data_IF_814085944434
#
_entry.id   IF_814085944434
#
_cell.length_a   1.000
_cell.length_b   1.000
_cell.length_c   1.000
_cell.angle_alpha   90.00
_cell.angle_beta   90.00
_cell.angle_gamma   90.00
#
_symmetry.space_group_name_H-M   'P 1'
#
loop_
_entity.id
_entity.type
_entity.pdbx_description
1 polymer ?
#
# COMPACT_ATOMS: atom_id res chain seq x y z
N UNK A 1 46.03 13.61 -35.25
CA UNK A 1 45.67 14.37 -34.41
C UNK A 1 45.20 14.16 -33.34
N UNK A 2 45.77 14.07 -31.75
CA UNK A 2 45.28 13.23 -30.50
C UNK A 2 44.22 13.25 -30.04
N UNK A 3 43.32 12.61 -30.03
CA UNK A 3 42.02 12.49 -29.28
C UNK A 3 42.54 12.36 -28.23
N UNK A 4 43.20 13.21 -26.65
CA UNK A 4 43.58 13.11 -25.51
C UNK A 4 42.78 11.84 -25.11
N UNK A 5 43.01 10.92 -24.45
CA UNK A 5 41.81 9.93 -23.74
C UNK A 5 41.17 10.52 -23.00
N UNK A 6 39.50 10.92 -22.79
CA UNK A 6 39.01 11.26 -21.84
C UNK A 6 38.69 10.42 -20.67
N UNK A 7 39.31 11.30 -19.45
CA UNK A 7 39.53 10.65 -18.12
C UNK A 7 38.51 10.42 -17.26
N UNK A 8 37.48 11.64 -17.99
CA UNK A 8 36.32 11.57 -16.88
C UNK A 8 35.22 10.16 -17.20
N UNK A 9 35.17 9.25 -16.43
CA UNK A 9 34.11 8.08 -16.62
C UNK A 9 32.66 8.51 -15.35
N UNK A 10 32.46 9.54 -15.52
CA UNK A 10 30.95 10.03 -15.37
C UNK A 10 29.49 10.47 -16.08
N UNK A 11 28.38 10.51 -15.28
CA UNK A 11 27.65 10.83 -16.34
C UNK A 11 27.73 12.20 -16.98
N UNK A 12 27.71 12.07 -18.66
CA UNK A 12 28.27 12.83 -19.74
C UNK A 12 26.75 13.33 -20.23
N UNK A 13 25.60 13.23 -20.18
CA UNK A 13 24.34 14.00 -20.85
C UNK A 13 23.92 15.21 -19.20
N UNK A 14 23.10 16.00 -19.49
CA UNK A 14 22.68 17.07 -18.76
C UNK A 14 21.07 16.48 -17.84
N UNK A 15 20.85 15.83 -18.38
CA UNK A 15 20.22 14.80 -17.83
C UNK A 15 20.75 14.06 -16.50
N UNK A 16 21.59 13.16 -16.97
CA UNK A 16 22.17 11.92 -16.10
C UNK A 16 22.96 12.90 -14.64
N UNK A 17 23.82 14.23 -15.30
CA UNK A 17 23.81 15.48 -14.39
C UNK A 17 22.84 15.67 -13.46
N UNK A 18 22.01 16.11 -13.70
CA UNK A 18 20.66 16.28 -12.70
C UNK A 18 20.51 15.14 -11.80
N UNK A 19 19.98 13.51 -12.79
CA UNK A 19 19.71 12.42 -11.72
C UNK A 19 20.41 12.50 -10.70
N UNK A 20 21.96 12.45 -11.11
CA UNK A 20 22.98 12.45 -10.09
C UNK A 20 22.93 13.32 -8.53
N UNK A 21 22.39 14.80 -9.41
CA UNK A 21 22.48 15.90 -8.18
C UNK A 21 21.08 15.72 -7.09
N UNK A 22 20.25 14.82 -7.56
CA UNK A 22 18.73 14.38 -6.87
C UNK A 22 19.24 13.28 -6.20
N UNK A 23 19.77 12.32 -6.98
CA UNK A 23 20.31 11.09 -6.04
C UNK A 23 20.83 11.30 -4.63
N UNK A 24 21.48 12.21 -4.86
CA UNK A 24 22.53 12.42 -3.70
C UNK A 24 21.76 13.20 -2.83
N UNK A 25 20.75 14.42 -2.90
CA UNK A 25 20.14 14.63 -1.78
C UNK A 25 18.75 13.60 -1.58
N UNK A 26 18.29 12.72 -2.56
CA UNK A 26 17.43 11.84 -1.87
C UNK A 26 18.46 10.74 -1.17
N UNK A 27 19.36 10.81 -1.08
CA UNK A 27 20.20 9.62 -0.20
C UNK A 27 20.54 10.06 1.08
N UNK A 28 21.04 11.15 1.48
CA UNK A 28 21.18 12.11 2.46
C UNK A 28 20.02 12.11 2.98
N UNK A 29 19.08 11.97 2.94
CA UNK A 29 17.47 12.37 3.79
C UNK A 29 17.03 11.02 4.12
N UNK A 30 17.05 10.00 2.61
CA UNK A 30 16.70 8.59 3.32
C UNK A 30 17.78 7.69 4.53
N UNK A 31 19.19 7.95 4.10
CA UNK A 31 20.30 6.91 5.02
C UNK A 31 19.70 7.84 6.09
N UNK A 32 18.98 8.64 6.58
CA UNK A 32 19.07 9.31 8.41
C UNK A 32 17.83 8.76 8.56
N UNK A 33 17.01 8.81 8.01
CA UNK A 33 15.58 7.97 8.47
C UNK A 33 15.76 6.49 8.44
N UNK A 34 16.37 5.96 7.18
CA UNK A 34 16.80 4.57 7.27
C UNK A 34 17.87 3.75 8.62
N UNK A 35 18.87 4.51 9.10
CA UNK A 35 19.69 4.43 10.13
C UNK A 35 19.30 4.60 11.37
N UNK A 36 18.31 5.58 11.69
CA UNK A 36 17.58 5.62 12.38
C UNK A 36 16.55 4.58 12.63
N UNK A 37 15.74 4.07 12.08
CA UNK A 37 15.14 3.09 12.22
C UNK A 37 15.57 2.08 12.43
N UNK A 38 16.80 1.48 11.65
CA UNK A 38 17.68 0.46 12.06
C UNK A 38 18.30 0.65 13.63
N UNK A 39 18.62 1.78 13.86
CA UNK A 39 19.24 1.64 15.33
C UNK A 39 18.50 1.16 16.57
N UNK A 40 17.32 2.18 15.97
CA UNK A 40 16.26 1.72 17.17
C UNK A 40 15.36 0.09 17.15
N UNK A 41 15.40 -0.38 15.97
CA UNK A 41 15.08 -1.69 16.11
C UNK A 41 15.94 -2.58 16.85
N UNK A 42 17.70 -2.41 16.38
CA UNK A 42 18.65 -3.08 16.92
C UNK A 42 18.96 -2.82 18.65
N UNK A 43 18.31 -1.37 18.73
CA UNK A 43 18.39 -1.09 20.32
C UNK A 43 17.01 -2.21 21.10
N UNK A 44 16.07 -2.20 20.43
CA UNK A 44 15.12 -2.65 20.99
C UNK A 44 15.50 -4.45 20.86
N UNK A 45 15.81 -5.02 20.09
CA UNK A 45 16.27 -6.49 20.00
C UNK A 45 17.23 -6.31 20.72
N UNK A 46 18.36 -5.94 21.46
CA UNK A 46 19.41 -6.22 22.21
C UNK A 46 18.67 -5.81 23.95
N UNK A 47 17.64 -5.10 24.04
CA UNK A 47 16.83 -5.14 25.69
C UNK A 47 16.36 -6.39 25.28
N UNK A 48 15.86 -6.80 24.55
CA UNK A 48 14.75 -7.67 24.27
C UNK A 48 15.43 -9.12 24.67
N UNK A 49 16.91 -9.07 24.52
CA UNK A 49 17.97 -10.34 24.54
C UNK A 49 18.71 -10.05 25.37
N UNK A 50 18.53 -9.27 26.84
CA UNK A 50 19.25 -9.03 27.67
C UNK A 50 20.35 -8.34 27.71
N UNK A 51 20.94 -7.91 26.46
CA UNK A 51 22.42 -6.97 26.14
C UNK A 51 22.20 -5.88 27.02
N UNK A 52 20.94 -5.18 27.04
CA UNK A 52 21.35 -3.69 27.23
C UNK A 52 20.02 -3.57 28.18
N UNK A 53 20.14 -2.46 29.26
CA UNK A 53 19.31 -2.07 30.06
C UNK A 53 18.10 -1.25 29.20
N UNK A 54 17.00 -1.40 30.35
CA UNK A 54 16.15 -0.54 29.55
C UNK A 54 14.55 -0.47 29.31
N UNK A 55 13.29 0.23 29.12
CA UNK A 55 11.90 0.14 29.19
C UNK A 55 12.07 -0.89 27.49
N UNK A 56 11.91 -1.96 27.73
CA UNK A 56 11.74 -2.69 26.64
C UNK A 56 10.45 -2.91 26.05
N UNK A 57 9.33 -2.50 26.33
CA UNK A 57 8.04 -2.27 25.71
C UNK A 57 8.21 -0.62 24.84
N UNK A 58 8.79 0.40 25.72
CA UNK A 58 8.84 1.06 24.73
C UNK A 58 9.77 1.60 24.14
N UNK A 59 11.16 0.96 24.20
CA UNK A 59 12.19 0.63 22.97
C UNK A 59 11.38 -0.08 21.33
N UNK A 60 10.48 -1.09 21.80
CA UNK A 60 9.79 -1.44 21.09
C UNK A 60 8.39 -1.20 20.33
N UNK A 61 7.65 -0.08 21.16
CA UNK A 61 7.06 0.87 20.44
C UNK A 61 7.15 1.64 19.60
N UNK A 62 8.46 2.39 20.15
CA UNK A 62 9.69 3.72 19.28
C UNK A 62 10.14 2.81 18.31
N UNK A 63 10.77 1.29 18.18
CA UNK A 63 11.39 0.63 16.56
C UNK A 63 9.81 0.55 15.53
N UNK A 64 8.86 0.21 16.23
CA UNK A 64 7.61 -0.10 15.20
C UNK A 64 6.81 1.75 14.78
N UNK A 65 7.10 2.34 15.34
CA UNK A 65 6.88 4.19 14.86
C UNK A 65 8.05 4.72 13.93
N UNK A 66 8.69 4.50 13.85
CA UNK A 66 10.36 4.85 13.13
C UNK A 66 10.24 3.84 12.24
N UNK A 67 9.47 2.63 12.03
CA UNK A 67 9.55 1.52 10.67
C UNK A 67 8.11 2.26 10.13
N UNK A 68 7.52 2.43 10.56
CA UNK A 68 5.39 3.14 10.12
C UNK A 68 5.89 4.50 9.24
N UNK A 69 6.79 5.32 9.95
CA UNK A 69 6.93 6.80 9.38
C UNK A 69 7.69 6.93 8.25
N UNK A 70 9.19 5.63 8.33
CA UNK A 70 9.80 5.14 6.89
C UNK A 70 8.96 4.65 5.76
N UNK A 71 8.09 3.74 6.21
CA UNK A 71 6.95 3.29 4.80
C UNK A 71 6.64 4.45 4.83
N UNK A 72 5.95 5.05 5.01
CA UNK A 72 4.75 6.34 4.99
C UNK A 72 5.21 7.04 4.02
N UNK A 73 6.82 7.39 4.26
CA UNK A 73 7.59 8.40 3.45
C UNK A 73 8.32 7.82 2.08
N UNK A 74 8.09 6.32 1.74
CA UNK A 74 8.12 5.33 0.78
C UNK A 74 9.88 5.17 0.90
N UNK A 75 10.74 5.41 2.13
CA UNK A 75 12.12 5.13 1.96
C UNK A 75 12.30 3.73 2.34
N UNK A 76 10.97 2.95 2.77
CA UNK A 76 11.00 1.52 2.94
C UNK A 76 9.83 0.88 2.52
N UNK A 77 10.23 -0.30 1.64
CA UNK A 77 8.97 -0.70 1.13
C UNK A 77 7.71 -1.29 2.55
N UNK A 78 7.09 -1.18 2.74
CA UNK A 78 5.57 -1.67 3.65
C UNK A 78 5.89 -2.76 3.90
N UNK A 79 5.87 -4.26 2.87
CA UNK A 79 6.36 -5.24 3.15
C UNK A 79 7.47 -5.19 3.84
N UNK A 80 8.72 -4.64 3.64
CA UNK A 80 9.87 -4.85 4.64
C UNK A 80 9.67 -3.73 5.80
N UNK A 81 8.95 -3.10 5.75
CA UNK A 81 8.51 -2.88 7.15
C UNK A 81 7.79 -3.71 8.03
N UNK A 82 6.56 -4.37 7.54
CA UNK A 82 5.95 -5.51 8.38
C UNK A 82 6.80 -6.87 8.32
N UNK A 83 7.73 -7.05 7.35
CA UNK A 83 8.97 -8.26 7.77
C UNK A 83 9.48 -7.66 9.10
N UNK A 84 9.81 -7.03 9.35
CA UNK A 84 11.02 -6.14 10.43
C UNK A 84 10.35 -6.13 11.87
N UNK A 85 8.84 -5.68 11.63
CA UNK A 85 8.28 -5.73 12.46
C UNK A 85 7.80 -6.76 13.33
N UNK A 86 7.51 -8.28 12.13
CA UNK A 86 7.35 -9.46 13.10
C UNK A 86 8.56 -9.85 13.28
N UNK A 87 9.66 -9.98 12.80
CA UNK A 87 10.86 -9.96 13.38
C UNK A 87 11.06 -10.04 14.97
N UNK A 88 10.86 -8.26 14.97
CA UNK A 88 11.18 -7.46 15.52
C UNK A 88 10.26 -8.45 17.02
N UNK A 89 8.89 -8.89 16.78
CA UNK A 89 8.11 -9.39 17.98
C UNK A 89 7.96 -10.83 17.98
N UNK A 90 8.69 -11.41 17.23
CA UNK A 90 9.16 -12.70 17.61
C UNK A 90 10.09 -12.84 18.34
N UNK A 91 11.31 -12.19 18.23
CA UNK A 91 12.26 -12.17 19.66
C UNK A 91 12.06 -11.65 20.89
N UNK A 92 10.93 -10.22 20.63
CA UNK A 92 10.42 -10.36 22.22
C UNK A 92 9.96 -10.92 22.63
N UNK A 93 8.88 -11.63 21.98
CA UNK A 93 7.76 -12.90 22.93
C UNK A 93 8.66 -13.62 22.80
N UNK A 94 9.89 -14.37 21.91
CA UNK A 94 10.97 -15.76 22.76
C UNK A 94 11.40 -14.78 23.78
N UNK A 95 12.07 -13.96 24.19
CA UNK A 95 12.49 -12.97 24.96
C UNK A 95 11.61 -13.39 26.38
N UNK A 96 10.19 -12.55 26.14
CA UNK A 96 9.24 -13.13 27.14
C UNK A 96 8.73 -14.47 28.21
N UNK A 97 9.05 -15.49 27.22
CA UNK A 97 9.11 -16.70 27.02
C UNK A 97 10.29 -17.23 27.86
N UNK A 98 11.20 -16.94 27.81
CA UNK A 98 12.41 -17.27 28.42
C UNK A 98 12.60 -16.92 30.15
N UNK A 99 12.01 -15.51 30.10
CA UNK A 99 11.77 -14.46 31.49
C UNK A 99 10.10 -15.06 32.39
N UNK A 100 9.46 -16.09 31.99
CA UNK A 100 8.21 -16.60 32.56
C UNK A 100 7.16 -15.66 33.23
N UNK A 101 7.55 -14.27 32.74
CA UNK A 101 5.84 -13.25 33.15
C UNK A 101 4.71 -13.65 32.07
N UNK A 102 4.04 -14.51 32.43
CA UNK A 102 2.88 -15.05 31.73
C UNK A 102 2.30 -13.50 31.14
N UNK A 103 2.12 -13.48 29.85
CA UNK A 103 1.71 -12.10 29.62
C UNK A 103 0.16 -12.83 29.19
N UNK A 104 -0.81 -12.14 30.35
CA UNK A 104 -1.93 -12.69 30.09
C UNK A 104 -2.20 -11.73 28.66
N UNK A 105 -2.80 -13.23 28.05
CA UNK A 105 -2.89 -13.12 26.51
C UNK A 105 -4.30 -12.56 26.43
N UNK A 106 -3.87 -11.19 25.31
CA UNK A 106 -5.12 -10.23 24.92
C UNK A 106 -6.38 -11.59 24.12
N UNK A 107 -7.26 -11.16 24.58
CA UNK A 107 -8.37 -12.46 24.07
C UNK A 107 -8.34 -11.95 22.58
N UNK A 108 -8.03 -13.30 21.98
CA UNK A 108 -7.95 -13.20 20.37
C UNK A 108 -9.03 -12.87 19.72
N UNK A 109 -9.44 -12.11 18.80
CA UNK A 109 -10.95 -11.89 18.41
C UNK A 109 -10.62 -12.38 17.28
N UNK A 110 -11.88 -13.51 17.70
CA UNK A 110 -12.16 -14.27 16.72
C UNK A 110 -12.36 -13.83 15.22
N UNK A 111 -11.45 -14.90 14.97
CA UNK A 111 -10.94 -14.39 13.07
C UNK A 111 -12.14 -15.11 11.93
N UNK A 112 -13.26 -14.63 11.87
CA UNK A 112 -14.17 -15.40 11.10
C UNK A 112 -13.81 -15.70 9.83
N UNK A 113 -13.76 -16.75 9.60
CA UNK A 113 -13.37 -17.63 8.52
C UNK A 113 -14.19 -16.68 7.49
N UNK A 114 -13.05 -16.87 5.56
CA UNK A 114 -13.32 -16.68 4.61
C UNK A 114 -14.47 -16.96 4.12
N UNK A 115 -15.47 -18.45 4.44
CA UNK A 115 -16.73 -18.70 4.67
C UNK A 115 -17.81 -17.31 5.10
N UNK A 116 -17.71 -17.30 6.61
CA UNK A 116 -17.80 -16.36 7.58
C UNK A 116 -18.13 -14.87 7.49
N UNK A 117 -17.05 -14.70 6.71
CA UNK A 117 -16.78 -13.11 5.91
C UNK A 117 -17.25 -12.89 4.73
N UNK A 118 -17.62 -13.80 3.41
CA UNK A 118 -18.42 -14.09 2.47
C UNK A 118 -19.87 -14.37 2.91
N UNK A 119 -20.31 -15.08 3.57
CA UNK A 119 -21.55 -15.47 4.29
C UNK A 119 -22.29 -13.34 5.21
N UNK A 120 -21.87 -12.89 5.43
CA UNK A 120 -21.43 -11.60 6.50
C UNK A 120 -22.00 -10.40 5.42
N UNK A 121 -21.42 -10.71 3.96
CA UNK A 121 -21.47 -9.69 2.98
C UNK A 121 -22.58 -9.89 2.16
N UNK A 122 -22.76 -11.11 2.07
CA UNK A 122 -24.43 -11.75 1.32
C UNK A 122 -25.49 -10.97 2.70
N UNK A 123 -25.62 -11.46 3.58
CA UNK A 123 -26.36 -11.17 4.33
C UNK A 123 -26.55 -9.35 4.66
N UNK A 124 -25.63 -8.73 4.36
CA UNK A 124 -25.10 -7.09 4.01
C UNK A 124 -25.83 -6.52 2.89
N UNK A 125 -25.82 -7.23 2.02
CA UNK A 125 -26.11 -7.41 0.42
C UNK A 125 -27.59 -7.08 0.29
N UNK A 126 -28.12 -8.20 0.74
CA UNK A 126 -29.51 -8.91 0.96
C UNK A 126 -29.96 -7.72 1.76
N UNK A 127 -29.51 -7.89 3.05
CA UNK A 127 -30.50 -6.39 4.10
C UNK A 127 -30.40 -5.24 2.93
N UNK A 128 -29.31 -4.58 2.30
CA UNK A 128 -29.03 -3.20 1.49
C UNK A 128 -30.24 -3.63 0.57
N UNK A 129 -30.41 -4.62 -0.16
CA UNK A 129 -31.59 -4.64 -1.17
C UNK A 129 -32.82 -5.09 -0.68
N UNK A 130 -32.87 -5.55 0.43
CA UNK A 130 -34.35 -4.84 0.90
C UNK A 130 -34.27 -3.47 1.46
N UNK A 131 -33.62 -2.84 2.08
CA UNK A 131 -33.33 -1.55 2.31
C UNK A 131 -33.89 -0.27 1.19
N UNK A 132 -33.55 -1.29 -0.14
CA UNK A 132 -33.10 -0.55 -1.20
C UNK A 132 -34.82 -0.57 -2.42
N UNK A 133 -35.18 -1.73 -1.78
CA UNK A 133 -36.62 -1.77 -1.96
C UNK A 133 -37.60 -1.09 -1.30
N UNK A 134 -37.39 -0.76 -0.27
CA UNK A 134 -38.35 -0.08 0.81
C UNK A 134 -37.73 1.73 0.69
N UNK A 135 -36.92 2.10 -0.38
CA UNK A 135 -36.25 3.34 -0.71
C UNK A 135 -37.05 3.59 -2.40
N UNK A 136 -37.64 2.87 -2.81
CA UNK A 136 -37.75 2.81 -4.14
C UNK A 136 -39.37 3.66 -4.78
N UNK A 137 -39.57 3.90 -3.74
CA UNK A 137 -41.17 4.71 -3.82
C UNK A 137 -41.72 6.24 -3.96
N UNK A 138 -40.14 7.09 -3.65
CA UNK A 138 -40.48 8.77 -3.80
C UNK A 138 -39.55 9.21 -4.43
N UNK A 139 -38.67 8.87 -5.27
CA UNK A 139 -37.53 10.00 -6.28
C UNK A 139 -37.37 8.99 -7.53
N UNK A 140 -38.19 8.90 -8.51
CA UNK A 140 -37.55 8.75 -9.66
C UNK A 140 -38.56 9.89 -11.06
N UNK A 141 -37.88 10.78 -10.96
CA UNK A 141 -38.46 12.26 -11.87
C UNK A 141 -39.69 11.47 -12.69
N UNK A 142 -40.83 11.31 -12.51
CA UNK A 142 -42.31 11.21 -13.49
C UNK A 142 -41.92 12.36 -14.19
N UNK A 143 -41.63 13.25 -14.42
CA UNK A 143 -41.63 14.37 -15.51
C UNK A 143 -41.19 14.34 -17.10
N UNK A 144 -41.47 14.61 -18.00
CA UNK A 144 -40.94 14.13 -19.27
C UNK A 144 -39.40 14.82 -19.59
N UNK A 145 -38.85 15.97 -19.08
CA UNK A 145 -37.61 16.03 -18.76
C UNK A 145 -36.63 15.37 -18.39
N UNK A 146 -37.09 14.30 -17.37
CA UNK A 146 -36.54 13.48 -16.36
C UNK A 146 -36.23 12.38 -17.57
N UNK A 147 -36.63 11.77 -18.08
CA UNK A 147 -36.79 10.96 -19.56
C UNK A 147 -35.94 11.29 -20.32
N UNK A 148 -36.07 12.75 -21.04
CA UNK A 148 -35.55 13.28 -22.40
C UNK A 148 -34.01 13.18 -21.39
N UNK A 149 -33.64 13.44 -20.51
CA UNK A 149 -32.18 13.37 -20.01
C UNK A 149 -31.47 11.83 -19.84
N UNK A 150 -32.27 10.91 -19.58
CA UNK A 150 -31.59 9.74 -19.54
C UNK A 150 -31.97 8.83 -20.84
N UNK A 151 -32.38 9.63 -21.70
CA UNK A 151 -32.51 9.11 -23.32
C UNK A 151 -31.37 9.35 -23.73
N UNK A 152 -31.36 10.86 -23.76
CA UNK A 152 -29.78 10.95 -24.52
C UNK A 152 -28.48 10.78 -23.75
N UNK A 153 -28.57 10.33 -22.45
CA UNK A 153 -27.46 9.61 -22.02
C UNK A 153 -26.99 8.31 -22.22
N UNK A 154 -28.28 7.75 -22.79
CA UNK A 154 -28.65 6.28 -23.05
C UNK A 154 -27.57 6.35 -24.49
N UNK A 155 -28.29 6.95 -25.42
CA UNK A 155 -27.40 7.66 -26.55
C UNK A 155 -26.56 7.54 -26.64
N UNK A 156 -25.91 8.34 -26.49
CA UNK A 156 -24.74 8.97 -25.90
C UNK A 156 -23.54 7.41 -25.93
N UNK A 157 -23.98 6.45 -24.70
CA UNK A 157 -22.84 5.47 -24.25
C UNK A 157 -23.56 4.53 -25.20
N UNK A 158 -24.57 4.57 -26.23
CA UNK A 158 -24.59 3.61 -27.44
C UNK A 158 -23.88 3.87 -28.66
N UNK A 159 -24.14 5.12 -28.61
CA UNK A 159 -22.72 5.58 -29.87
C UNK A 159 -21.20 5.42 -29.63
N UNK A 160 -20.69 5.74 -28.42
CA UNK A 160 -19.69 5.52 -27.96
C UNK A 160 -19.53 3.72 -28.15
N UNK A 161 -20.06 3.21 -27.18
CA UNK A 161 -20.09 1.58 -27.87
C UNK A 161 -20.00 1.13 -29.05
N UNK A 162 -20.65 1.82 -30.17
CA UNK A 162 -20.47 1.48 -31.55
C UNK A 162 -19.43 2.27 -32.03
N UNK A 163 -18.74 3.06 -31.79
CA UNK A 163 -17.42 3.34 -32.31
C UNK A 163 -16.37 2.83 -31.56
N UNK A 164 -16.56 2.18 -30.18
CA UNK A 164 -15.74 0.74 -30.09
C UNK A 164 -15.32 0.05 -30.54
N UNK A 165 -16.93 -0.46 -31.34
CA UNK A 165 -16.95 -1.89 -31.95
C UNK A 165 -16.06 -1.81 -33.24
N UNK A 166 -16.12 -0.60 -33.94
CA UNK A 166 -15.91 -0.74 -35.18
C UNK A 166 -14.55 0.14 -34.96
N UNK A 167 -14.07 0.22 -34.18
CA UNK A 167 -12.81 0.85 -33.67
C UNK A 167 -11.53 -0.77 -33.65
N UNK A 168 -12.51 -2.01 -33.24
CA UNK A 168 -12.00 -3.20 -33.34
C UNK A 168 -12.55 -4.00 -34.59
N UNK A 169 -13.13 -3.79 -35.31
CA UNK A 169 -13.20 -4.45 -37.00
C UNK A 169 -12.02 -3.87 -37.46
N UNK A 170 -11.35 -2.86 -37.39
CA UNK A 170 -10.20 -2.25 -38.13
C UNK A 170 -8.57 -2.57 -38.15
N UNK A 171 -8.61 -3.09 -36.71
CA UNK A 171 -7.28 -3.84 -36.29
C UNK A 171 -7.68 -5.05 -36.72
N UNK A 172 -8.37 -5.66 -37.32
CA UNK A 172 -8.26 -6.82 -37.63
C UNK A 172 -8.07 -7.70 -38.64
N UNK A 173 -7.44 -6.59 -39.60
CA UNK A 173 -7.26 -6.66 -40.86
C UNK A 173 -5.75 -6.44 -41.37
N UNK A 174 -4.91 -6.23 -40.29
CA UNK A 174 -3.26 -6.13 -40.21
C UNK A 174 -2.71 -7.47 -40.12
N UNK A 175 -2.96 -8.26 -40.21
CA UNK A 175 -2.52 -9.80 -40.11
C UNK A 175 -1.99 -10.50 -41.38
N UNK A 176 -2.32 -10.67 -42.54
CA UNK A 176 -2.32 -10.94 -43.71
C UNK A 176 -1.66 -10.26 -44.93
N UNK A 177 -0.18 -10.51 -44.68
CA UNK A 177 0.70 -10.13 -45.99
C UNK A 177 1.84 -9.96 -45.70
#
# INVERSE_FOLDING_TARGET
>A
MARTARTWKGARTPSALKRVRQSLRRRAVNRRTQSEAKTLVQQASDIALGRSDGNGPEAVAAAISALDKAAEKGIIHPNNAARRKSRLMTKVNAAHLLDGSEVTAPTAPKRKTTASKTAQRKKVAVAKASKAAAGKATDRPRTAAGKAKVAVTRASRESAAARRRAKSSDEGDSSES
#
